data_IF_223263101714
#
_entry.id   IF_223263101714
#
_cell.length_a   1.000
_cell.length_b   1.000
_cell.length_c   1.000
_cell.angle_alpha   90.00
_cell.angle_beta   90.00
_cell.angle_gamma   90.00
#
_symmetry.space_group_name_H-M   'P 1'
#
loop_
_entity.id
_entity.type
_entity.pdbx_description
1 polymer ?
#
# COMPACT_ATOMS: atom_id res chain seq x y z
N UNK A 1 -16.76 -7.37 -10.07
CA UNK A 1 -17.03 -6.21 -10.49
C UNK A 1 -14.86 -5.78 -11.04
N UNK A 2 -15.03 -5.47 -12.44
CA UNK A 2 -13.95 -5.08 -13.26
C UNK A 2 -13.17 -4.14 -12.72
N UNK A 3 -11.95 -4.74 -11.62
CA UNK A 3 -11.15 -3.03 -11.57
C UNK A 3 -10.74 -2.98 -10.08
N UNK A 4 -12.06 -2.57 -8.92
CA UNK A 4 -11.26 -2.64 -7.39
C UNK A 4 -12.14 -3.69 -7.00
N UNK A 5 -11.30 -3.92 -5.80
CA UNK A 5 -12.20 -4.95 -4.55
C UNK A 5 -13.36 -4.94 -4.23
N UNK A 6 -13.86 -5.25 -3.80
CA UNK A 6 -14.56 -5.08 -2.64
C UNK A 6 -14.86 -4.14 -1.91
N UNK A 7 -15.66 -2.85 -1.30
CA UNK A 7 -15.57 -1.98 -0.50
C UNK A 7 -14.21 -0.79 -0.77
N UNK A 8 -13.97 -0.93 -1.87
CA UNK A 8 -12.72 0.01 -2.89
C UNK A 8 -13.45 0.90 -3.90
N UNK A 9 -14.34 2.26 -3.48
CA UNK A 9 -14.53 3.12 -4.57
C UNK A 9 -14.30 4.11 -4.44
N UNK A 10 -13.15 4.37 -3.72
CA UNK A 10 -12.12 5.55 -4.07
C UNK A 10 -10.75 5.74 -4.11
N UNK A 11 -9.73 6.31 -4.52
CA UNK A 11 -8.26 6.26 -3.95
C UNK A 11 -8.28 6.37 -2.39
N UNK A 12 -8.83 7.00 -1.90
CA UNK A 12 -9.33 6.55 -0.29
C UNK A 12 -9.23 5.82 0.17
N UNK A 13 -10.02 4.41 -0.19
CA UNK A 13 -10.30 3.57 0.46
C UNK A 13 -9.13 2.45 0.28
N UNK A 14 -8.50 2.81 -0.23
CA UNK A 14 -6.77 2.12 -0.08
C UNK A 14 -6.41 2.28 1.05
N UNK A 15 -6.38 3.29 1.68
CA UNK A 15 -6.15 3.02 3.61
C UNK A 15 -6.85 2.10 4.36
N UNK A 16 -7.66 1.82 3.71
CA UNK A 16 -8.92 0.75 4.90
C UNK A 16 -7.25 -0.71 4.33
N UNK A 17 -6.52 -1.16 3.63
CA UNK A 17 -5.30 -1.74 3.71
C UNK A 17 -4.49 -1.76 4.60
N UNK A 18 -4.26 -0.40 5.12
CA UNK A 18 -3.19 -0.38 6.15
C UNK A 18 -3.87 -0.86 7.29
N UNK A 19 -5.05 -0.48 7.72
CA UNK A 19 -6.09 -0.90 8.69
C UNK A 19 -5.89 -2.31 9.01
N UNK A 20 -6.22 -2.98 7.96
CA UNK A 20 -6.34 -4.24 7.98
C UNK A 20 -5.38 -5.26 8.55
N UNK A 21 -4.01 -4.57 7.73
CA UNK A 21 -2.62 -5.51 7.72
C UNK A 21 -2.26 -5.44 9.50
N UNK A 22 -2.73 -3.99 10.09
CA UNK A 22 -2.32 -3.79 11.43
C UNK A 22 -3.19 -4.87 12.26
N UNK A 23 -4.49 -4.59 11.94
CA UNK A 23 -5.38 -5.69 13.16
C UNK A 23 -4.94 -6.79 12.41
N UNK A 24 -4.43 -7.59 11.40
CA UNK A 24 -3.40 -8.45 11.24
C UNK A 24 -2.10 -8.93 11.99
N UNK A 25 -1.87 -7.79 12.76
CA UNK A 25 -0.35 -7.84 13.56
C UNK A 25 0.37 -7.86 12.39
N UNK A 26 0.78 -7.29 11.35
CA UNK A 26 1.86 -6.71 10.81
C UNK A 26 2.82 -5.65 11.41
N UNK A 27 3.69 -5.53 11.52
CA UNK A 27 4.69 -4.48 11.92
C UNK A 27 4.58 -2.81 10.73
N UNK A 28 3.97 -1.85 11.68
CA UNK A 28 4.33 -0.84 10.61
C UNK A 28 5.30 -0.68 9.84
N UNK A 29 6.54 -1.09 9.83
CA UNK A 29 7.55 -1.14 9.17
C UNK A 29 7.20 -1.79 7.88
N UNK A 30 6.57 -3.12 7.93
CA UNK A 30 6.07 -3.69 6.92
C UNK A 30 4.82 -2.98 6.26
N UNK A 31 4.21 -2.78 6.82
CA UNK A 31 2.68 -2.03 6.56
C UNK A 31 3.74 -0.32 5.34
N UNK A 32 4.21 -0.07 5.86
CA UNK A 32 5.04 1.17 4.96
C UNK A 32 5.57 0.76 3.69
N UNK A 33 5.84 -0.51 3.98
CA UNK A 33 6.72 -1.23 3.13
C UNK A 33 5.92 -1.54 1.72
N UNK A 34 4.69 -2.21 2.25
CA UNK A 34 3.47 -2.78 1.10
C UNK A 34 3.25 -1.53 0.68
N UNK A 35 2.83 -0.52 1.16
CA UNK A 35 2.11 0.90 0.83
C UNK A 35 2.77 1.95 -0.02
N UNK A 36 4.02 1.62 0.43
CA UNK A 36 4.40 2.99 -0.79
C UNK A 36 6.44 2.69 -0.48
N UNK A 37 7.11 2.01 0.16
CA UNK A 37 8.48 2.38 0.93
C UNK A 37 9.05 1.22 0.01
N UNK A 38 8.79 0.26 -0.60
CA UNK A 38 9.27 -1.19 -1.60
C UNK A 38 9.55 0.13 -3.09
N UNK A 39 8.06 0.55 -3.47
CA UNK A 39 7.97 1.43 -4.66
C UNK A 39 8.86 2.33 -4.60
N UNK A 40 8.90 3.20 -3.84
CA UNK A 40 9.89 4.26 -3.32
C UNK A 40 11.54 4.05 -3.75
N UNK A 41 12.20 3.14 -3.11
CA UNK A 41 13.16 2.58 -3.28
C UNK A 41 13.27 2.17 -4.49
N UNK A 42 12.55 1.18 -5.39
CA UNK A 42 12.75 0.83 -6.43
C UNK A 42 12.38 2.25 -7.66
N UNK A 43 11.86 3.28 -7.25
CA UNK A 43 11.82 4.50 -8.51
C UNK A 43 13.37 5.40 -8.07
N UNK A 44 13.64 5.30 -7.08
CA UNK A 44 15.32 5.39 -6.88
C UNK A 44 16.30 5.19 -7.17
N UNK A 45 16.31 3.73 -7.23
CA UNK A 45 17.31 3.09 -7.81
C UNK A 45 17.03 3.01 -9.33
N UNK A 46 15.94 3.34 -10.38
CA UNK A 46 15.75 2.95 -11.69
C UNK A 46 15.32 4.07 -12.31
N UNK A 47 14.74 5.12 -11.53
CA UNK A 47 14.30 6.17 -12.40
C UNK A 47 15.57 7.38 -12.59
N UNK A 48 15.79 8.05 -13.85
CA UNK A 48 16.83 9.15 -13.56
C UNK A 48 16.38 10.16 -12.77
N UNK A 49 17.80 10.98 -12.26
CA UNK A 49 17.73 11.99 -11.75
C UNK A 49 17.20 13.55 -12.50
#
# INVERSE_FOLDING_TARGET
>A
AVGAPHDVDTVADYQKIAVILGERGWETADIENVMWRNWQRYFEEFLPS
#
